data_IF_789670568236
#
_entry.id   IF_789670568236
#
_cell.length_a   1.000
_cell.length_b   1.000
_cell.length_c   1.000
_cell.angle_alpha   90.00
_cell.angle_beta   90.00
_cell.angle_gamma   90.00
#
_symmetry.space_group_name_H-M   'P 1'
#
loop_
_entity.id
_entity.type
_entity.pdbx_description
1 polymer ?
#
# COMPACT_ATOMS: atom_id res chain seq x y z
N UNK A 1 -3.03 -9.53 -2.10
CA UNK A 1 -3.52 -10.66 -0.90
C UNK A 1 -3.54 -10.29 0.06
N UNK A 2 -4.70 -10.77 0.79
CA UNK A 2 -5.67 -10.31 2.24
C UNK A 2 -5.46 -11.16 3.14
N UNK A 3 -4.08 -12.27 3.28
CA UNK A 3 -3.97 -13.45 3.94
C UNK A 3 -4.24 -13.33 5.49
N UNK A 4 -3.77 -11.87 6.09
CA UNK A 4 -4.18 -12.00 7.29
C UNK A 4 -4.63 -10.68 7.66
N UNK A 5 -5.55 -9.88 7.12
CA UNK A 5 -6.63 -8.79 7.56
C UNK A 5 -7.40 -9.12 8.40
N UNK A 6 -8.03 -7.71 8.66
CA UNK A 6 -9.05 -7.93 9.96
C UNK A 6 -10.10 -9.29 9.47
N UNK A 7 -11.25 -9.03 8.20
CA UNK A 7 -11.78 -10.00 7.69
C UNK A 7 -11.34 -11.32 7.47
N UNK A 8 -10.10 -11.35 7.30
CA UNK A 8 -9.34 -12.92 6.85
C UNK A 8 -8.94 -14.00 7.84
N UNK A 9 -8.09 -13.33 9.01
CA UNK A 9 -7.99 -14.03 10.22
C UNK A 9 -8.56 -13.46 11.19
N UNK A 10 -8.19 -14.80 12.01
CA UNK A 10 -8.22 -14.38 13.78
C UNK A 10 -7.06 -14.33 14.43
N UNK A 11 -6.99 -12.60 14.75
CA UNK A 11 -5.81 -12.05 15.84
C UNK A 11 -6.22 -11.29 16.64
N UNK A 12 -5.50 -10.65 17.67
CA UNK A 12 -5.93 -9.50 18.93
C UNK A 12 -6.10 -8.36 18.08
N UNK A 13 -4.21 -8.07 17.53
CA UNK A 13 -4.28 -6.65 17.08
C UNK A 13 -3.46 -6.85 15.44
N UNK A 14 -3.03 -7.44 15.41
CA UNK A 14 -1.99 -7.35 13.99
C UNK A 14 -3.33 -7.70 12.50
N UNK A 15 -2.94 -7.06 11.77
CA UNK A 15 -3.31 -7.02 10.30
C UNK A 15 -2.17 -7.14 9.82
N UNK A 16 -1.76 -7.72 8.70
CA UNK A 16 -0.75 -7.82 7.10
C UNK A 16 -1.59 -8.38 5.77
N UNK A 17 -1.14 -7.48 4.97
CA UNK A 17 -1.43 -7.73 3.74
C UNK A 17 -0.23 -7.65 2.86
N UNK A 18 -0.36 -8.08 1.67
CA UNK A 18 0.82 -7.78 0.85
C UNK A 18 0.49 -7.30 -0.50
N UNK A 19 1.30 -6.69 -1.33
CA UNK A 19 0.73 -6.32 -2.85
C UNK A 19 1.56 -6.49 -3.43
N UNK A 20 1.01 -6.93 -5.17
CA UNK A 20 2.05 -6.73 -6.26
C UNK A 20 2.26 -5.59 -7.11
N UNK A 21 3.21 -4.91 -6.97
CA UNK A 21 2.99 -3.07 -7.99
C UNK A 21 3.05 -4.31 -8.96
N UNK A 22 2.90 -4.10 -10.32
CA UNK A 22 3.03 -4.14 -11.31
C UNK A 22 4.13 -3.01 -12.44
N UNK A 23 4.96 -3.30 -12.63
CA UNK A 23 6.49 -2.47 -13.01
C UNK A 23 5.38 -1.03 -14.25
N UNK A 24 6.18 0.30 -13.77
CA UNK A 24 5.50 1.39 -14.48
C UNK A 24 3.76 1.52 -13.63
N UNK A 25 3.47 0.99 -12.47
CA UNK A 25 2.25 1.42 -12.03
C UNK A 25 2.35 2.10 -10.81
N UNK A 26 1.24 2.26 -9.75
CA UNK A 26 0.90 3.17 -8.68
C UNK A 26 0.53 2.26 -7.80
N UNK A 27 0.53 2.42 -6.78
CA UNK A 27 -0.03 1.35 -5.97
C UNK A 27 -0.24 2.43 -4.24
N UNK A 28 -1.14 1.91 -3.41
CA UNK A 28 -1.80 2.59 -2.02
C UNK A 28 -1.78 4.15 -2.80
N UNK A 29 -2.20 3.35 -3.85
CA UNK A 29 -3.15 5.69 -4.54
C UNK A 29 -4.37 5.36 -4.64
N UNK A 30 -5.28 6.16 -4.58
CA UNK A 30 -4.69 7.18 -4.41
C UNK A 30 -4.61 7.11 -2.63
N UNK A 31 -3.80 7.88 -2.14
CA UNK A 31 -3.56 8.21 -1.00
C UNK A 31 -4.63 8.15 0.25
N UNK A 32 -3.79 7.18 1.41
CA UNK A 32 -5.20 7.59 2.36
C UNK A 32 -4.23 7.46 3.79
N UNK A 33 -4.97 7.52 4.71
CA UNK A 33 -4.57 7.56 6.62
C UNK A 33 -5.48 6.95 7.12
N UNK A 34 -4.96 6.45 8.43
CA UNK A 34 -5.66 5.36 9.25
C UNK A 34 -4.63 5.97 10.80
N UNK A 35 -4.81 7.34 11.14
CA UNK A 35 -4.05 7.62 12.21
C UNK A 35 -4.90 8.18 13.45
N UNK A 36 -5.91 8.44 13.65
CA UNK A 36 -6.83 8.98 13.98
C UNK A 36 -8.12 7.87 14.48
N UNK A 37 -8.34 8.03 15.75
CA UNK A 37 -9.84 7.18 16.00
C UNK A 37 -10.74 8.06 15.82
N UNK A 38 -11.45 8.03 14.72
CA UNK A 38 -13.09 8.46 13.93
C UNK A 38 -14.18 7.71 13.90
N UNK A 39 -15.13 8.17 13.67
CA UNK A 39 -16.30 7.00 12.67
C UNK A 39 -15.43 6.56 11.51
N UNK A 40 -14.49 7.22 10.73
CA UNK A 40 -14.46 6.70 9.46
C UNK A 40 -13.12 6.16 9.45
N UNK A 41 -12.27 6.04 10.30
CA UNK A 41 -10.72 5.54 10.53
C UNK A 41 -10.67 5.27 11.72
N UNK A 42 -9.45 3.86 12.00
CA UNK A 42 -9.07 4.23 13.14
C UNK A 42 -7.42 3.68 13.26
N UNK A 43 -6.88 4.45 14.15
CA UNK A 43 -5.54 4.28 14.22
C UNK A 43 -4.74 3.08 14.11
N UNK A 44 -3.99 3.13 13.29
CA UNK A 44 -2.84 1.96 12.92
C UNK A 44 -1.24 2.54 12.21
N UNK A 45 -0.62 2.37 13.45
CA UNK A 45 0.71 2.29 12.50
C UNK A 45 0.99 1.16 11.52
N UNK A 46 1.93 1.37 10.37
CA UNK A 46 2.23 0.58 9.29
C UNK A 46 3.77 0.68 9.17
N UNK A 47 3.98 -0.63 8.72
CA UNK A 47 5.21 -0.78 8.53
C UNK A 47 5.24 -1.57 6.42
N UNK A 48 6.08 -1.17 5.56
CA UNK A 48 6.18 -1.56 4.39
C UNK A 48 7.63 -2.28 4.65
N UNK A 49 7.62 -3.17 4.12
CA UNK A 49 8.92 -4.51 3.89
C UNK A 49 8.72 -3.87 2.40
N UNK A 50 10.01 -3.67 1.63
CA UNK A 50 9.84 -3.83 0.03
C UNK A 50 10.58 -5.02 -0.24
N UNK A 51 10.03 -5.16 -1.55
CA UNK A 51 10.67 -6.36 -2.59
C UNK A 51 10.62 -5.61 -3.97
N UNK A 52 12.07 -5.73 -4.33
CA UNK A 52 12.21 -4.85 -6.08
C UNK A 52 13.14 -5.90 -6.61
N UNK A 53 12.15 -5.86 -8.11
CA UNK A 53 12.81 -6.80 -8.74
C UNK A 53 13.78 -6.31 -10.01
N UNK A 54 14.90 -7.35 -9.65
CA UNK A 54 16.02 -6.73 -10.89
C UNK A 54 17.13 -6.01 -10.55
N UNK A 55 18.54 -6.33 -11.02
CA UNK A 55 19.62 -5.76 -10.49
C UNK A 55 19.74 -4.46 -10.44
N UNK A 56 19.76 -3.55 -9.58
CA UNK A 56 19.81 -2.53 -9.66
C UNK A 56 18.27 -1.55 -9.38
N UNK A 57 17.34 -2.33 -9.22
CA UNK A 57 15.61 -2.17 -8.87
C UNK A 57 15.47 -0.52 -7.94
N UNK A 58 15.41 0.07 -8.28
CA UNK A 58 14.28 0.91 -6.93
C UNK A 58 12.81 1.50 -6.84
N UNK A 59 12.20 1.83 -5.92
CA UNK A 59 10.78 2.35 -6.26
C UNK A 59 10.53 3.75 -5.38
N UNK A 60 9.94 4.67 -5.98
CA UNK A 60 9.39 5.59 -4.82
C UNK A 60 8.35 5.11 -3.77
N UNK A 61 8.79 5.93 -2.57
CA UNK A 61 7.43 5.90 -1.49
C UNK A 61 7.26 7.02 -0.86
N UNK A 62 6.23 7.84 -0.70
CA UNK A 62 5.82 8.83 -0.37
C UNK A 62 4.44 8.74 1.00
N UNK A 63 5.42 9.51 2.13
CA UNK A 63 4.47 9.33 3.10
C UNK A 63 4.24 11.47 3.58
N UNK A 64 3.18 11.46 3.61
CA UNK A 64 3.10 13.09 4.73
C UNK A 64 1.51 13.32 5.00
N UNK A 65 1.74 14.49 6.11
CA UNK A 65 0.69 14.80 6.94
C UNK A 65 -0.41 16.11 6.40
N UNK A 66 -1.51 16.48 6.99
CA UNK A 66 -2.19 17.74 6.09
C UNK A 66 -1.41 18.51 6.93
N UNK A 67 -0.99 18.66 8.52
CA UNK A 67 0.08 19.69 8.94
C UNK A 67 1.33 20.22 8.23
N UNK A 68 1.79 18.97 7.71
CA UNK A 68 3.23 19.21 6.90
C UNK A 68 4.01 18.87 7.93
N UNK A 69 3.91 18.19 9.15
CA UNK A 69 4.96 17.76 10.28
C UNK A 69 5.83 16.59 9.38
N UNK A 70 5.19 15.85 9.01
CA UNK A 70 6.06 15.09 7.85
C UNK A 70 5.13 15.21 5.97
N UNK A 71 6.53 15.24 5.65
CA UNK A 71 6.48 15.34 4.23
C UNK A 71 7.66 14.55 3.32
N UNK A 72 7.78 13.36 3.63
CA UNK A 72 9.00 12.45 2.91
C UNK A 72 8.29 11.70 1.54
N UNK A 73 9.61 11.85 0.39
CA UNK A 73 9.62 11.20 -0.35
C UNK A 73 11.08 10.44 -0.49
N UNK A 74 11.12 8.99 -0.42
CA UNK A 74 12.75 8.35 -0.55
C UNK A 74 12.15 7.33 -1.34
N UNK A 75 13.52 7.19 -1.48
CA UNK A 75 14.00 6.22 -2.53
C UNK A 75 14.47 4.73 -1.76
N UNK A 76 13.32 3.65 -2.53
CA UNK A 76 13.33 2.17 -1.65
C UNK A 76 14.33 1.34 -2.29
N UNK A 77 14.93 0.46 -2.17
CA UNK A 77 15.14 -0.48 -2.52
C UNK A 77 15.06 -1.76 -2.19
N UNK A 78 15.32 -3.48 -3.07
CA UNK A 78 15.44 -4.55 -2.14
C UNK A 78 15.53 -4.66 -1.07
N UNK A 79 14.89 -5.09 -0.12
CA UNK A 79 14.97 -5.58 1.14
C UNK A 79 14.83 -4.21 2.19
N UNK A 80 14.40 -2.91 1.84
CA UNK A 80 14.39 -1.69 2.53
C UNK A 80 12.67 -1.83 3.26
N UNK A 81 13.09 -0.97 4.45
CA UNK A 81 11.92 -1.23 5.63
C UNK A 81 11.52 0.56 5.61
N UNK A 82 10.29 0.78 5.90
CA UNK A 82 9.63 2.41 5.96
C UNK A 82 8.93 1.94 7.03
N UNK A 83 8.87 2.75 7.83
CA UNK A 83 7.95 3.23 8.55
C UNK A 83 6.79 4.38 8.32
N UNK A 84 5.51 3.93 8.68
CA UNK A 84 4.55 5.09 8.46
C UNK A 84 3.66 5.00 10.08
N UNK A 85 3.97 6.30 10.92
CA UNK A 85 3.42 6.12 12.05
C UNK A 85 2.08 7.19 12.21
N UNK A 86 2.16 7.82 11.23
CA UNK A 86 0.93 8.63 11.00
C UNK A 86 0.71 8.98 9.38
N UNK A 87 -0.12 10.04 8.46
CA UNK A 87 -0.26 10.40 7.43
C UNK A 87 -1.16 10.11 6.34
N UNK A 88 -1.15 10.59 5.07
CA UNK A 88 -1.15 9.43 4.01
C UNK A 88 -0.17 9.10 3.35
N UNK A 89 -0.03 8.01 3.37
CA UNK A 89 1.25 6.88 2.82
C UNK A 89 0.49 6.70 1.51
N UNK A 90 1.29 6.41 0.54
CA UNK A 90 1.67 6.48 -1.23
C UNK A 90 1.33 7.51 -1.53
N UNK A 91 1.72 7.54 -2.66
CA UNK A 91 1.98 6.51 -3.70
C UNK A 91 3.40 5.52 -3.00
N UNK A 92 3.18 4.41 -3.57
CA UNK A 92 4.23 3.35 -3.27
C UNK A 92 4.36 3.01 -5.19
N UNK A 93 5.72 3.97 -5.60
CA UNK A 93 5.48 3.71 -7.13
C UNK A 93 6.91 2.84 -8.09
N UNK A 94 6.15 1.80 -8.54
CA UNK A 94 7.32 1.04 -9.25
C UNK A 94 7.65 1.08 -10.58
N UNK A 95 9.09 2.04 -10.92
CA UNK A 95 9.65 1.57 -12.10
C UNK A 95 9.20 1.27 -13.35
N UNK A 96 9.31 1.28 -14.55
CA UNK A 96 9.39 0.53 -15.66
C UNK A 96 11.02 -0.52 -15.77
N UNK A 97 9.88 -1.84 -16.07
CA UNK A 97 11.08 -3.10 -15.52
C UNK A 97 11.65 -3.61 -14.25
N UNK A 98 10.86 -2.78 -13.42
CA UNK A 98 10.95 -3.44 -11.86
C UNK A 98 9.93 -3.50 -11.49
N UNK A 99 9.30 -4.42 -11.47
CA UNK A 99 7.99 -4.95 -10.55
C UNK A 99 8.19 -4.60 -8.78
N UNK A 100 7.77 -3.99 -8.03
CA UNK A 100 7.61 -4.26 -6.37
C UNK A 100 6.49 -4.85 -6.28
N UNK A 101 7.06 -5.78 -5.02
CA UNK A 101 6.63 -5.98 -3.49
C UNK A 101 6.44 -5.35 -2.54
N UNK A 102 5.34 -5.50 -1.25
CA UNK A 102 5.73 -5.12 -0.26
C UNK A 102 4.44 -5.66 0.96
N UNK A 103 4.96 -6.23 1.58
CA UNK A 103 4.22 -6.97 2.58
C UNK A 103 4.24 -5.71 3.56
N UNK A 104 2.72 -5.05 4.08
CA UNK A 104 1.83 -4.53 5.18
C UNK A 104 2.25 -5.19 6.51
N UNK A 105 2.99 -4.41 7.39
CA UNK A 105 1.88 -4.62 8.79
C UNK A 105 1.63 -3.73 9.84
N UNK A 106 0.21 -3.90 10.24
CA UNK A 106 -0.63 -2.61 10.97
C UNK A 106 -0.97 -3.34 11.95
N UNK A 107 -0.76 -2.37 12.94
CA UNK A 107 -1.37 -2.71 14.42
C UNK A 107 -1.66 -1.40 15.20
N UNK A 108 -2.86 -1.36 16.00
CA UNK A 108 -3.15 0.06 16.79
C UNK A 108 -4.44 -0.82 17.92
N UNK A 109 -4.16 0.48 18.82
CA UNK A 109 -4.89 0.73 19.90
C UNK A 109 -6.53 0.05 20.66
N UNK A 110 -6.59 1.02 19.47
CA UNK A 110 -8.01 0.65 19.03
C UNK A 110 -9.27 -0.76 18.29
N UNK A 111 -10.31 -1.25 18.22
CA UNK A 111 -10.75 -2.23 17.34
C UNK A 111 -9.85 -2.71 16.67
N UNK A 112 -9.65 -4.29 16.03
CA UNK A 112 -9.12 -4.29 14.92
C UNK A 112 -9.71 -4.43 14.00
N UNK A 113 -9.91 -3.17 13.27
CA UNK A 113 -10.12 -3.15 11.73
C UNK A 113 -9.12 -2.32 10.65
N UNK A 114 -9.53 -2.77 9.56
CA UNK A 114 -8.76 -1.65 8.30
C UNK A 114 -9.88 -0.42 7.96
N UNK A 115 -9.95 0.28 8.56
CA UNK A 115 -10.73 1.59 8.32
C UNK A 115 -9.94 2.77 7.95
N UNK A 116 -9.72 3.21 6.86
CA UNK A 116 -8.98 4.31 6.14
C UNK A 116 -9.43 5.65 5.47
N UNK A 117 -9.17 6.54 5.33
CA UNK A 117 -9.52 7.48 4.50
C UNK A 117 -8.63 8.28 3.46
N UNK A 118 -9.35 8.08 2.60
CA UNK A 118 -8.53 8.90 1.32
C UNK A 118 -8.10 10.26 1.22
N UNK A 119 -7.25 10.93 0.98
CA UNK A 119 -6.99 12.32 0.90
C UNK A 119 -8.37 13.06 0.19
N UNK A 120 -8.87 13.65 0.59
CA UNK A 120 -10.12 14.24 -0.18
C UNK A 120 -9.65 15.06 -1.31
N UNK A 121 -8.54 15.73 -1.40
CA UNK A 121 -7.53 16.03 -2.75
C UNK A 121 -7.58 15.39 -3.95
N UNK A 122 -7.62 14.05 -3.53
CA UNK A 122 -7.29 12.86 -4.54
C UNK A 122 -9.06 12.17 -4.52
N UNK A 123 -9.58 12.52 -3.87
CA UNK A 123 -11.20 11.56 -3.95
C UNK A 123 -11.94 10.97 -5.43
N UNK A 124 -11.86 12.57 -5.79
CA UNK A 124 -12.07 12.30 -7.33
C UNK A 124 -11.44 11.11 -8.17
N UNK A 125 -10.12 10.50 -8.20
CA UNK A 125 -10.11 9.64 -8.65
C UNK A 125 -10.70 8.00 -8.45
N UNK A 126 -11.50 7.86 -7.37
CA UNK A 126 -12.29 6.90 -7.21
C UNK A 126 -13.52 6.31 -8.56
N UNK A 127 -13.34 7.81 -9.36
CA UNK A 127 -14.77 7.62 -9.80
C UNK A 127 -13.62 7.44 -11.36
N UNK A 128 -12.30 7.99 -11.66
CA UNK A 128 -11.95 7.62 -12.74
C UNK A 128 -11.38 6.03 -12.73
N UNK A 129 -10.78 5.29 -11.57
CA UNK A 129 -10.37 3.75 -11.41
C UNK A 129 -11.55 3.06 -11.40
N UNK A 130 -12.97 3.38 -11.18
CA UNK A 130 -14.33 2.63 -11.73
C UNK A 130 -14.18 2.59 -13.42
N UNK A 131 -13.79 3.67 -14.13
CA UNK A 131 -13.91 3.86 -15.10
C UNK A 131 -12.72 2.63 -16.07
N UNK A 132 -11.58 3.40 -15.22
CA UNK A 132 -10.56 2.18 -16.11
C UNK A 132 -10.43 0.95 -15.73
N UNK A 133 -10.80 0.59 -14.55
CA UNK A 133 -11.05 -0.46 -14.68
C UNK A 133 -9.38 -1.12 -13.77
N UNK A 134 -8.85 -2.31 -13.70
CA UNK A 134 -7.45 -2.47 -12.87
C UNK A 134 -6.78 -2.73 -14.14
N UNK A 135 -5.41 -2.28 -13.90
CA UNK A 135 -4.29 -3.18 -15.07
C UNK A 135 -4.24 -4.58 -15.52
N UNK A 136 -4.39 -5.05 -16.73
CA UNK A 136 -4.78 -6.53 -17.69
C UNK A 136 -3.54 -7.48 -16.77
N UNK A 137 -2.48 -6.71 -16.12
CA UNK A 137 -1.33 -7.69 -15.33
C UNK A 137 -1.49 -8.31 -14.35
N UNK A 138 -3.36 -7.47 -13.72
CA UNK A 138 -3.27 -7.93 -12.05
C UNK A 138 -4.58 -9.20 -12.10
N UNK A 139 -4.67 -9.89 -11.36
CA UNK A 139 -3.70 -10.21 -10.71
C UNK A 139 -2.38 -10.75 -10.93
N UNK A 140 -1.36 -10.08 -10.11
CA UNK A 140 0.62 -11.23 -11.08
C UNK A 140 0.25 -12.59 -9.99
N UNK A 141 -0.26 -13.20 -9.30
CA UNK A 141 -0.30 -14.23 -8.92
C UNK A 141 -1.72 -14.90 -8.65
N UNK A 142 -1.44 -15.80 -8.39
CA UNK A 142 -3.00 -17.14 -7.75
C UNK A 142 -2.63 -17.94 -6.60
N UNK A 143 -3.61 -18.17 -6.50
CA UNK A 143 -3.23 -19.80 -5.47
C UNK A 143 -2.72 -20.88 -6.21
N UNK A 144 -2.67 -20.96 -7.45
CA UNK A 144 -1.66 -21.88 -8.02
C UNK A 144 -0.75 -21.55 -8.79
N UNK A 145 -0.18 -20.22 -8.15
CA UNK A 145 1.25 -19.66 -8.44
C UNK A 145 1.17 -18.22 -9.44
N UNK A 146 2.36 -17.92 -10.28
CA UNK A 146 2.71 -16.37 -11.10
C UNK A 146 1.51 -16.82 -11.82
N UNK A 147 0.99 -15.78 -12.20
CA UNK A 147 0.12 -15.96 -13.66
C UNK A 147 1.21 -15.84 -14.58
N UNK A 148 1.66 -16.77 -15.69
CA UNK A 148 2.18 -15.86 -17.09
C UNK A 148 2.22 -14.31 -17.30
N UNK A 149 2.85 -13.38 -17.97
CA UNK A 149 3.02 -12.42 -17.87
C UNK A 149 1.91 -12.52 -19.27
N UNK A 150 1.31 -11.39 -19.12
CA UNK A 150 0.88 -11.17 -20.85
C UNK A 150 1.81 -10.19 -21.26
N UNK A 151 1.92 -10.42 -22.88
CA UNK A 151 2.76 -9.91 -23.70
C UNK A 151 2.01 -8.45 -24.10
#
# INVERSE_FOLDING_TARGET
NNFMSADAFEAERLIAVEVLTPDGNWSSFPPHKHDELTEREVPLEEIYYFRIRGDGGFGLHRTYTADGDIDVTETVHDGDVFLIPRGYHGPSVAPPGHTMYYLNVMAGPAERAWRVCTDPTHEWLWELFAELGPDPRCPLTTADGPRPSRP
#
